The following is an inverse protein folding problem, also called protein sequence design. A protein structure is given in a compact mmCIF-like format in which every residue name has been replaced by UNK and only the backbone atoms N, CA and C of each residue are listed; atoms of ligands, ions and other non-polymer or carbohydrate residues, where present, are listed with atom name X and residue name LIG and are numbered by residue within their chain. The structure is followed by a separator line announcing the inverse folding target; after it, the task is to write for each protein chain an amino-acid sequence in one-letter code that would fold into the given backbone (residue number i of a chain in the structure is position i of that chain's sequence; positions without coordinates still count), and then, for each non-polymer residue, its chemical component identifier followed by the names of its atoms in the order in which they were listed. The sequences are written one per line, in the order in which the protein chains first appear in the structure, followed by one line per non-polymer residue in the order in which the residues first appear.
data_IF_966629406460
#
_entry.id   IF_966629406460
#
_cell.length_a   1.000
_cell.length_b   1.000
_cell.length_c   1.000
_cell.angle_alpha   90.00
_cell.angle_beta   90.00
_cell.angle_gamma   90.00
#
_symmetry.space_group_name_H-M   'P 1'
#
loop_
_entity.id
_entity.type
_entity.pdbx_description
1 polymer ?
#
# COMPACT_ATOMS: atom_id res chain seq x y z
N UNK A 1 34.02 -42.20 27.65
CA UNK A 1 35.09 -41.96 27.45
C UNK A 1 35.63 -41.67 28.39
N UNK A 2 36.43 -41.47 29.22
CA UNK A 2 36.41 -41.55 30.61
C UNK A 2 37.48 -41.19 31.71
N UNK A 3 37.21 -41.53 32.98
CA UNK A 3 37.85 -41.37 33.31
C UNK A 3 37.45 -41.10 35.27
N UNK A 4 36.82 -41.84 35.88
CA UNK A 4 38.03 -42.72 36.51
C UNK A 4 38.99 -41.95 37.55
N UNK A 5 38.77 -41.69 38.85
CA UNK A 5 39.40 -41.99 39.85
C UNK A 5 39.33 -42.31 41.30
N UNK A 6 40.17 -43.58 41.07
CA UNK A 6 39.66 -44.14 42.65
C UNK A 6 39.82 -43.70 43.89
N UNK A 7 39.08 -44.03 44.96
CA UNK A 7 39.43 -44.87 46.05
C UNK A 7 40.33 -45.10 46.80
N UNK A 8 41.49 -44.22 46.61
CA UNK A 8 42.68 -44.32 47.57
C UNK A 8 43.83 -42.82 47.92
N UNK A 9 43.57 -42.64 49.29
CA UNK A 9 44.12 -41.74 49.76
C UNK A 9 43.32 -41.43 51.72
N UNK A 10 43.71 -41.68 52.48
CA UNK A 10 44.68 -42.21 53.60
C UNK A 10 44.47 -43.12 54.61
N UNK A 11 44.81 -44.25 54.20
CA UNK A 11 45.34 -45.32 55.33
C UNK A 11 46.86 -44.51 55.55
N UNK A 12 47.04 -43.83 56.55
CA UNK A 12 48.25 -43.40 56.89
C UNK A 12 48.10 -42.91 58.50
N UNK A 13 48.02 -43.46 59.33
CA UNK A 13 48.37 -43.25 61.04
C UNK A 13 48.18 -44.59 61.60
N UNK A 14 49.01 -45.61 62.00
CA UNK A 14 49.00 -46.50 62.54
C UNK A 14 50.96 -46.08 62.40
N UNK A 15 51.59 -45.48 63.32
CA UNK A 15 52.69 -45.59 64.45
C UNK A 15 53.00 -44.32 64.73
N UNK A 16 53.94 -45.22 66.10
CA UNK A 16 54.76 -44.68 67.48
C UNK A 16 53.19 -43.68 68.48
N UNK A 17 53.45 -44.89 69.84
CA UNK A 17 54.69 -44.98 70.39
C UNK A 17 54.16 -46.67 71.26
N UNK A 18 55.18 -47.23 71.01
CA UNK A 18 55.74 -48.42 72.07
C UNK A 18 56.57 -48.88 71.82
N UNK A 19 57.15 -48.46 73.17
CA UNK A 19 58.91 -49.12 73.87
C UNK A 19 59.01 -48.58 75.04
N UNK A 20 59.11 -49.84 75.90
CA UNK A 20 60.09 -49.47 76.90
C UNK A 20 59.16 -49.66 78.71
N UNK A 21 59.43 -49.79 79.37
CA UNK A 21 59.91 -51.01 79.74
C UNK A 21 59.35 -51.79 81.41
N UNK A 22 58.77 -53.20 81.09
CA UNK A 22 59.89 -54.21 81.99
C UNK A 22 59.91 -53.77 83.09
N UNK A 23 59.58 -54.60 84.10
CA UNK A 23 59.95 -55.31 85.32
C UNK A 23 58.79 -55.54 86.37
N UNK A 24 57.69 -56.81 86.41
CA UNK A 24 58.58 -57.71 87.23
C UNK A 24 57.50 -57.87 88.52
N UNK A 25 56.71 -59.09 88.67
CA UNK A 25 56.79 -59.23 90.29
C UNK A 25 57.00 -59.88 91.36
N UNK A 26 57.33 -59.45 92.35
CA UNK A 26 57.92 -60.12 93.38
C UNK A 26 56.97 -60.54 94.61
N UNK A 27 56.47 -61.60 95.13
CA UNK A 27 56.66 -62.71 95.48
C UNK A 27 57.92 -61.82 96.93
N UNK A 28 57.49 -61.47 97.98
CA UNK A 28 58.50 -61.98 99.26
C UNK A 28 57.24 -62.89 100.41
N UNK A 29 57.33 -64.22 100.55
CA UNK A 29 56.92 -64.97 100.88
C UNK A 29 58.27 -64.93 101.99
N UNK A 30 58.06 -64.59 103.22
CA UNK A 30 59.17 -65.00 104.18
C UNK A 30 58.11 -65.77 105.45
N UNK A 31 58.25 -66.92 106.04
CA UNK A 31 58.03 -68.14 107.12
C UNK A 31 58.47 -67.69 108.36
N UNK A 32 58.30 -68.23 109.33
CA UNK A 32 58.95 -69.07 110.06
C UNK A 32 58.59 -69.08 111.84
N UNK A 33 57.34 -69.58 112.12
CA UNK A 33 57.76 -71.29 113.00
C UNK A 33 58.01 -70.93 114.82
N UNK A 34 57.36 -71.61 115.49
CA UNK A 34 57.30 -71.96 116.98
C UNK A 34 58.52 -71.68 117.34
N UNK A 35 58.00 -71.12 119.27
CA UNK A 35 57.95 -72.77 119.70
C UNK A 35 56.78 -72.32 120.97
N UNK A 36 56.02 -73.72 121.65
CA UNK A 36 56.10 -73.75 122.61
C UNK A 36 57.17 -74.07 124.07
N UNK A 37 57.10 -73.28 124.62
CA UNK A 37 57.43 -73.64 126.23
C UNK A 37 56.84 -74.05 127.61
N UNK A 38 55.94 -74.90 128.06
CA UNK A 38 56.03 -75.49 129.10
C UNK A 38 56.96 -74.79 129.96
N UNK A 39 56.59 -74.11 131.63
CA UNK A 39 57.21 -74.88 132.98
C UNK A 39 56.65 -73.73 134.00
N UNK A 40 55.55 -74.43 134.64
CA UNK A 40 55.21 -74.51 136.16
C UNK A 40 56.71 -73.72 137.17
N UNK A 41 55.85 -72.93 138.00
CA UNK A 41 55.78 -73.36 139.43
C UNK A 41 56.19 -72.05 140.18
N UNK A 42 54.56 -72.13 140.87
CA UNK A 42 54.42 -71.75 142.72
C UNK A 42 55.55 -70.80 143.17
N UNK A 43 54.88 -69.47 143.06
CA UNK A 43 55.36 -68.79 144.97
C UNK A 43 54.59 -68.18 145.44
N UNK A 44 53.60 -67.86 146.35
CA UNK A 44 52.92 -67.51 146.85
C UNK A 44 53.56 -66.06 147.78
N UNK A 45 52.52 -64.87 147.50
CA UNK A 45 51.51 -64.24 148.27
C UNK A 45 51.16 -63.04 147.54
N UNK A 46 50.02 -62.93 148.37
CA UNK A 46 49.36 -61.58 147.60
C UNK A 46 49.05 -60.53 146.52
N UNK A 47 47.92 -61.44 145.74
CA UNK A 47 46.56 -61.11 146.26
C UNK A 47 46.14 -59.98 146.40
N UNK A 48 45.20 -58.89 145.22
CA UNK A 48 43.88 -58.14 145.54
C UNK A 48 44.41 -57.00 144.31
N UNK A 49 45.67 -56.52 143.72
CA UNK A 49 46.06 -55.39 142.81
C UNK A 49 45.73 -55.81 140.89
N UNK A 50 46.56 -57.11 141.09
CA UNK A 50 46.38 -57.42 139.67
C UNK A 50 45.16 -57.71 138.90
N UNK A 51 44.58 -57.54 139.34
CA UNK A 51 43.03 -58.46 139.43
C UNK A 51 41.81 -56.97 138.65
N UNK A 52 42.61 -55.77 139.35
CA UNK A 52 42.17 -54.76 138.93
C UNK A 52 42.52 -53.77 137.62
N UNK A 53 43.72 -54.35 137.27
CA UNK A 53 44.80 -53.68 135.91
C UNK A 53 44.25 -54.80 135.11
N UNK A 54 43.87 -55.83 134.79
CA UNK A 54 43.62 -56.51 133.96
C UNK A 54 41.93 -56.37 133.99
N UNK A 55 41.16 -56.10 134.69
CA UNK A 55 40.03 -55.17 134.15
C UNK A 55 39.57 -54.34 134.03
N UNK A 56 40.91 -53.03 134.35
CA UNK A 56 41.01 -51.92 133.64
C UNK A 56 41.34 -52.23 132.20
N UNK A 57 42.48 -52.79 131.61
CA UNK A 57 43.09 -53.32 130.58
C UNK A 57 42.04 -53.92 129.72
N UNK A 58 40.87 -54.54 129.98
CA UNK A 58 39.61 -55.15 129.33
C UNK A 58 38.38 -54.54 129.33
N UNK A 59 38.31 -53.20 129.91
CA UNK A 59 37.08 -52.18 129.76
C UNK A 59 37.85 -51.38 128.89
N UNK A 60 39.17 -50.94 128.73
CA UNK A 60 39.62 -50.14 127.97
C UNK A 60 39.92 -50.38 126.23
N UNK A 61 40.45 -51.97 126.24
CA UNK A 61 40.47 -52.53 125.39
C UNK A 61 38.68 -52.43 124.71
N UNK A 62 37.99 -53.25 125.58
CA UNK A 62 36.30 -53.05 125.29
C UNK A 62 35.79 -51.67 124.68
N UNK A 63 35.91 -50.63 125.51
CA UNK A 63 36.00 -49.28 125.02
C UNK A 63 36.49 -49.51 123.47
N UNK A 64 37.79 -49.45 123.35
CA UNK A 64 38.63 -49.19 122.11
C UNK A 64 37.73 -49.96 121.10
N UNK A 65 37.64 -51.26 121.17
CA UNK A 65 36.64 -52.05 120.21
C UNK A 65 35.41 -51.58 120.24
N UNK A 66 34.81 -50.51 120.81
CA UNK A 66 33.67 -49.92 120.72
C UNK A 66 33.54 -48.95 119.44
N UNK A 67 34.81 -48.36 119.99
CA UNK A 67 35.16 -46.97 119.16
C UNK A 67 35.45 -47.21 117.79
N UNK A 68 36.14 -48.94 118.03
CA UNK A 68 36.55 -49.26 115.94
C UNK A 68 35.63 -49.48 115.58
N UNK A 69 34.18 -50.20 116.11
CA UNK A 69 33.32 -50.73 115.47
C UNK A 69 32.34 -49.27 115.06
N UNK A 70 32.18 -48.00 116.36
CA UNK A 70 31.81 -47.51 115.79
C UNK A 70 32.86 -46.05 114.52
N UNK A 71 33.77 -46.48 114.44
CA UNK A 71 34.55 -46.00 113.39
C UNK A 71 34.51 -46.48 111.93
N UNK A 72 34.55 -47.89 112.15
CA UNK A 72 34.29 -48.94 111.22
C UNK A 72 32.63 -48.39 110.61
N UNK A 73 32.13 -48.26 110.98
CA UNK A 73 30.57 -47.55 110.51
C UNK A 73 30.48 -46.47 109.68
N UNK A 74 31.48 -45.89 110.49
CA UNK A 74 31.77 -44.54 110.17
C UNK A 74 32.20 -44.28 108.48
N UNK A 75 33.31 -45.48 108.60
CA UNK A 75 33.72 -45.57 107.11
C UNK A 75 33.13 -46.70 106.40
N UNK A 76 32.45 -47.26 106.45
CA UNK A 76 31.31 -48.11 105.49
C UNK A 76 30.47 -47.12 105.00
N UNK A 77 29.35 -45.96 105.87
CA UNK A 77 28.76 -45.35 105.67
C UNK A 77 29.55 -43.98 104.76
N UNK A 78 30.54 -43.75 104.91
CA UNK A 78 31.91 -42.88 104.29
C UNK A 78 31.97 -43.34 102.97
N UNK A 79 32.16 -44.39 102.88
CA UNK A 79 32.39 -45.87 101.66
C UNK A 79 31.25 -45.52 100.75
N UNK A 80 30.26 -45.71 101.18
CA UNK A 80 29.07 -45.81 100.36
C UNK A 80 28.38 -44.65 100.17
N UNK A 81 28.47 -43.41 100.86
CA UNK A 81 28.73 -42.12 100.46
C UNK A 81 29.39 -41.54 99.32
N UNK A 82 30.58 -42.26 99.38
CA UNK A 82 31.48 -41.68 98.43
C UNK A 82 31.39 -42.79 96.86
N UNK A 83 30.52 -43.93 96.53
CA UNK A 83 30.56 -44.51 95.56
C UNK A 83 28.98 -43.80 94.78
N UNK A 84 28.16 -42.95 95.91
CA UNK A 84 26.96 -42.49 95.78
C UNK A 84 27.36 -40.94 95.17
N UNK A 85 28.38 -40.34 95.48
CA UNK A 85 29.33 -39.32 94.53
C UNK A 85 30.00 -39.66 93.03
N UNK A 86 30.88 -40.12 93.46
CA UNK A 86 31.30 -41.24 92.11
C UNK A 86 30.37 -41.37 90.77
N UNK A 87 29.57 -42.27 90.99
CA UNK A 87 28.49 -42.50 90.07
C UNK A 87 27.40 -41.11 89.77
N UNK A 88 27.36 -40.11 90.87
CA UNK A 88 26.65 -38.70 90.38
C UNK A 88 27.58 -37.71 89.57
N UNK A 89 28.73 -38.04 89.70
CA UNK A 89 30.07 -37.31 89.16
C UNK A 89 29.74 -37.65 87.47
N UNK A 90 30.20 -39.17 87.41
CA UNK A 90 29.90 -39.79 86.17
C UNK A 90 28.76 -39.63 85.53
N UNK A 91 27.19 -39.38 85.85
CA UNK A 91 26.58 -38.93 85.64
C UNK A 91 26.27 -37.58 84.67
N UNK A 92 26.70 -36.63 85.51
CA UNK A 92 26.83 -35.47 85.45
C UNK A 92 28.11 -35.07 84.39
N UNK A 93 29.36 -35.79 84.32
CA UNK A 93 30.47 -35.75 83.37
C UNK A 93 30.14 -36.36 81.84
N UNK A 94 29.30 -37.34 82.15
CA UNK A 94 28.60 -37.71 80.80
C UNK A 94 27.83 -36.55 80.05
N UNK A 95 26.98 -36.03 81.30
CA UNK A 95 25.59 -35.06 80.83
C UNK A 95 26.63 -33.57 80.40
N UNK A 96 27.62 -33.28 81.13
CA UNK A 96 28.88 -31.97 80.30
C UNK A 96 29.01 -32.69 79.12
N UNK A 97 29.33 -33.92 78.75
CA UNK A 97 29.78 -34.33 77.14
C UNK A 97 28.99 -34.00 76.36
N UNK A 98 27.62 -34.41 76.68
CA UNK A 98 26.60 -34.55 76.01
C UNK A 98 26.41 -32.78 75.31
N UNK A 99 26.44 -32.15 76.27
CA UNK A 99 25.78 -30.69 76.36
C UNK A 99 27.25 -30.01 74.99
N UNK A 100 28.42 -30.41 75.53
CA UNK A 100 29.45 -30.09 74.44
C UNK A 100 28.94 -30.05 73.47
N UNK A 101 29.06 -31.81 73.01
CA UNK A 101 28.55 -32.03 71.13
C UNK A 101 27.31 -31.07 70.93
N UNK A 102 26.18 -30.86 71.73
CA UNK A 102 24.90 -29.98 71.55
C UNK A 102 25.59 -28.76 71.16
N UNK A 103 26.52 -28.46 71.51
CA UNK A 103 26.93 -26.88 71.61
C UNK A 103 27.73 -26.80 70.46
N UNK A 104 28.16 -27.70 70.14
CA UNK A 104 29.61 -27.34 68.83
C UNK A 104 28.38 -27.71 67.38
N UNK A 105 27.35 -28.57 67.64
CA UNK A 105 27.03 -28.86 66.55
C UNK A 105 25.70 -27.79 66.31
N UNK A 106 25.07 -27.09 67.57
CA UNK A 106 24.65 -25.17 67.48
C UNK A 106 25.52 -24.54 66.90
N UNK A 107 27.09 -24.18 67.25
CA UNK A 107 28.18 -23.17 66.29
C UNK A 107 28.17 -23.42 65.20
N UNK A 108 28.22 -24.51 64.81
CA UNK A 108 28.32 -25.34 62.97
C UNK A 108 26.91 -24.78 62.48
N UNK A 109 26.15 -24.95 62.96
CA UNK A 109 24.56 -24.65 62.33
C UNK A 109 24.62 -23.24 62.14
N UNK A 110 24.54 -22.51 63.46
CA UNK A 110 25.24 -20.92 63.29
C UNK A 110 25.80 -20.31 62.28
N UNK A 111 26.99 -20.94 62.14
CA UNK A 111 28.61 -20.78 61.07
C UNK A 111 27.68 -20.53 59.97
N UNK A 112 26.83 -21.93 59.29
CA UNK A 112 26.03 -22.05 58.12
C UNK A 112 24.97 -20.91 57.85
N UNK A 113 24.15 -21.01 58.79
CA UNK A 113 22.97 -19.59 58.65
C UNK A 113 24.01 -18.12 58.54
N UNK A 114 24.79 -17.77 59.28
CA UNK A 114 25.50 -16.49 58.83
C UNK A 114 26.17 -16.89 57.48
N UNK A 115 26.50 -17.70 57.09
CA UNK A 115 27.13 -17.58 55.51
C UNK A 115 26.73 -17.89 54.96
N UNK A 116 24.95 -18.42 54.98
CA UNK A 116 24.04 -18.49 53.71
C UNK A 116 23.25 -16.88 53.81
N UNK A 117 23.26 -16.44 54.98
CA UNK A 117 22.47 -14.95 55.50
C UNK A 117 23.52 -14.15 54.46
N UNK A 118 24.52 -14.15 54.52
CA UNK A 118 25.72 -13.32 53.72
C UNK A 118 25.61 -13.44 52.17
N UNK A 119 25.61 -14.69 51.52
CA UNK A 119 24.92 -15.03 50.20
C UNK A 119 23.86 -14.56 49.85
N UNK A 120 22.77 -14.59 50.95
CA UNK A 120 21.49 -13.80 50.16
C UNK A 120 21.70 -12.55 50.35
N UNK A 121 22.10 -11.79 51.35
CA UNK A 121 22.33 -9.92 51.34
C UNK A 121 22.73 -10.01 50.33
N UNK A 122 24.33 -10.25 49.46
CA UNK A 122 25.22 -9.74 48.40
C UNK A 122 24.24 -10.31 47.30
N UNK A 123 23.88 -11.49 46.92
CA UNK A 123 22.74 -11.75 45.95
C UNK A 123 21.39 -11.10 45.87
N UNK A 124 20.56 -10.27 46.64
CA UNK A 124 19.62 -9.46 46.50
C UNK A 124 20.03 -7.68 46.41
N UNK A 125 21.02 -7.50 46.98
CA UNK A 125 21.90 -6.13 46.79
C UNK A 125 22.35 -6.22 45.17
N UNK A 126 23.00 -7.58 44.25
CA UNK A 126 23.50 -7.41 42.96
C UNK A 126 22.11 -7.22 42.47
N UNK A 127 21.16 -7.68 42.36
CA UNK A 127 19.23 -7.83 42.02
C UNK A 127 18.92 -6.83 41.99
N UNK A 128 19.08 -6.10 43.22
CA UNK A 128 18.66 -4.72 43.81
C UNK A 128 19.28 -3.82 42.52
N UNK A 129 20.42 -3.60 42.39
CA UNK A 129 21.31 -3.30 41.72
C UNK A 129 21.26 -2.92 39.71
N UNK A 130 20.61 -4.39 39.58
CA UNK A 130 20.40 -4.96 38.48
C UNK A 130 18.74 -4.27 38.05
N UNK A 131 17.95 -4.67 38.90
CA UNK A 131 16.50 -3.97 38.47
C UNK A 131 16.36 -2.40 38.43
N UNK A 132 17.83 -1.70 39.26
CA UNK A 132 17.89 -0.27 39.04
C UNK A 132 18.34 0.16 37.84
N UNK A 133 19.74 -0.51 37.46
CA UNK A 133 19.65 0.02 35.94
C UNK A 133 18.74 -0.51 35.07
N UNK A 134 18.28 -1.78 34.60
CA UNK A 134 17.01 -2.18 34.29
C UNK A 134 16.13 -1.01 34.11
N UNK A 135 15.39 0.01 35.09
CA UNK A 135 14.96 0.82 35.31
C UNK A 135 15.12 2.10 34.90
N UNK A 136 16.40 2.54 34.55
CA UNK A 136 17.16 3.46 33.52
C UNK A 136 16.74 3.37 32.34
N UNK A 137 17.40 2.11 31.75
CA UNK A 137 17.12 1.83 30.59
C UNK A 137 15.62 2.02 29.83
N UNK A 138 15.02 1.50 30.97
CA UNK A 138 13.77 1.45 30.65
C UNK A 138 12.82 2.72 30.06
N UNK A 139 13.75 3.60 31.09
CA UNK A 139 12.71 4.84 31.33
C UNK A 139 13.91 5.52 30.04
N UNK A 140 14.82 5.27 29.54
CA UNK A 140 15.88 5.56 28.25
C UNK A 140 14.99 5.43 26.86
N UNK A 141 14.44 4.17 26.73
CA UNK A 141 14.14 3.84 25.93
C UNK A 141 12.70 4.43 25.37
N UNK A 142 12.13 4.44 26.51
CA UNK A 142 10.85 5.68 26.47
C UNK A 142 10.57 6.48 26.27
N UNK A 143 11.54 7.28 26.44
CA UNK A 143 11.86 8.78 26.25
C UNK A 143 12.31 8.43 24.33
N UNK A 144 13.27 7.24 23.87
CA UNK A 144 13.58 7.15 23.11
C UNK A 144 12.76 7.31 21.75
N UNK A 145 11.46 6.11 21.67
CA UNK A 145 10.51 6.13 21.33
C UNK A 145 9.27 7.31 21.25
N UNK A 146 9.27 8.08 22.44
CA UNK A 146 8.05 8.95 22.48
C UNK A 146 8.76 10.06 21.21
N UNK A 147 10.16 10.27 21.42
CA UNK A 147 11.05 11.30 20.54
C UNK A 147 10.51 11.22 18.55
N UNK A 148 10.97 9.57 18.58
CA UNK A 148 10.41 8.95 17.39
C UNK A 148 9.37 8.98 16.86
N UNK A 149 8.28 8.48 17.70
CA UNK A 149 6.67 8.99 17.47
C UNK A 149 6.30 10.30 17.24
N UNK A 150 6.96 11.00 17.86
CA UNK A 150 6.73 12.99 17.46
C UNK A 150 7.37 13.06 16.23
N UNK A 151 8.89 12.84 16.28
CA UNK A 151 9.45 13.22 15.23
C UNK A 151 8.50 12.49 13.13
N UNK A 152 7.95 11.42 13.55
CA UNK A 152 7.22 10.95 12.68
C UNK A 152 5.86 11.53 12.66
N UNK A 153 5.56 11.69 13.65
CA UNK A 153 4.24 12.68 13.68
C UNK A 153 4.32 13.78 12.73
N UNK A 154 5.83 14.63 13.19
CA UNK A 154 5.82 16.14 12.42
C UNK A 154 6.30 15.97 11.20
N UNK A 155 6.76 14.47 11.00
CA UNK A 155 7.05 14.38 9.40
C UNK A 155 5.77 14.31 8.05
N UNK A 156 4.57 13.33 9.40
CA UNK A 156 3.56 13.14 8.38
C UNK A 156 2.42 14.16 8.30
N UNK A 157 2.95 15.01 9.24
CA UNK A 157 2.02 16.46 9.57
C UNK A 157 2.56 17.57 7.97
N UNK A 158 3.66 17.47 7.53
CA UNK A 158 4.75 18.22 6.93
C UNK A 158 3.84 17.93 5.30
N UNK A 159 4.01 16.27 5.42
CA UNK A 159 3.33 15.87 4.43
C UNK A 159 1.93 15.63 3.72
N UNK A 160 1.15 16.06 5.10
CA UNK A 160 -0.34 16.39 4.78
C UNK A 160 -0.38 17.52 4.40
N UNK A 161 0.13 19.09 5.03
CA UNK A 161 0.14 20.30 4.44
C UNK A 161 0.43 20.39 3.07
N UNK A 162 1.62 19.70 2.63
CA UNK A 162 1.82 19.44 1.14
C UNK A 162 0.94 18.73 0.20
N UNK A 163 0.48 17.71 0.82
CA UNK A 163 -0.78 17.07 -0.38
C UNK A 163 -2.20 18.18 -0.80
N UNK A 164 -1.90 19.42 0.83
CA UNK A 164 -3.39 20.40 0.68
C UNK A 164 -3.02 21.38 -0.28
N UNK A 165 -2.21 22.04 0.17
CA UNK A 165 -1.65 22.98 -0.99
C UNK A 165 -1.60 22.47 -2.57
N UNK A 166 -1.09 21.25 -2.81
CA UNK A 166 -1.28 20.73 -4.12
C UNK A 166 -2.67 20.44 -4.86
N UNK A 167 -3.44 19.85 -3.86
CA UNK A 167 -5.23 19.84 -3.72
C UNK A 167 -5.47 21.33 -4.03
N UNK A 168 -5.57 22.16 -3.58
CA UNK A 168 -5.59 23.44 -3.55
C UNK A 168 -5.60 24.23 -4.89
N UNK A 169 -3.99 23.96 -5.34
CA UNK A 169 -3.75 24.49 -6.74
C UNK A 169 -4.60 23.65 -7.82
N UNK A 170 -4.68 22.08 -7.34
CA UNK A 170 -5.25 21.48 -8.55
C UNK A 170 -6.92 21.93 -9.16
N UNK A 171 -7.15 21.97 -7.62
CA UNK A 171 -8.89 23.06 -7.46
C UNK A 171 -8.56 23.91 -8.41
N UNK A 172 -7.82 24.87 -7.96
CA UNK A 172 -7.94 26.39 -9.34
C UNK A 172 -7.89 26.10 -10.51
N UNK A 173 -6.63 25.19 -10.93
CA UNK A 173 -6.80 24.49 -12.03
C UNK A 173 -8.21 24.12 -12.79
N UNK A 174 -8.85 23.25 -11.74
CA UNK A 174 -10.22 22.74 -12.36
C UNK A 174 -11.12 23.88 -12.41
N UNK A 175 -11.19 24.63 -11.88
CA UNK A 175 -11.90 25.69 -11.94
C UNK A 175 -11.45 26.76 -12.83
N UNK A 176 -10.83 26.80 -13.43
CA UNK A 176 -9.87 27.97 -14.38
C UNK A 176 -10.73 26.92 -15.93
N UNK A 177 -10.35 25.90 -16.01
CA UNK A 177 -9.97 24.82 -17.03
C UNK A 177 -12.07 24.46 -17.58
N UNK A 178 -13.03 24.64 -16.61
CA UNK A 178 -14.15 23.80 -16.66
C UNK A 178 -14.61 25.39 -17.16
N UNK A 179 -14.98 26.94 -16.86
CA UNK A 179 -15.51 27.37 -17.91
C UNK A 179 -15.37 27.56 -19.08
N UNK A 180 -13.85 27.25 -19.57
CA UNK A 180 -13.07 26.99 -20.93
C UNK A 180 -13.54 25.95 -21.65
N UNK A 181 -14.07 24.77 -21.31
CA UNK A 181 -14.49 23.66 -21.18
C UNK A 181 -15.81 24.14 -22.07
N UNK A 182 -16.79 24.50 -21.48
CA UNK A 182 -18.49 25.31 -21.48
C UNK A 182 -18.23 25.97 -22.52
N UNK A 183 -17.49 27.32 -22.63
CA UNK A 183 -17.43 28.02 -23.50
C UNK A 183 -16.83 27.33 -24.99
N UNK A 184 -16.03 26.19 -25.05
CA UNK A 184 -15.64 25.78 -26.23
C UNK A 184 -16.44 24.43 -26.82
N UNK A 185 -17.36 24.18 -25.56
CA UNK A 185 -18.48 23.25 -26.06
C UNK A 185 -19.51 24.17 -27.11
N UNK A 186 -20.12 25.47 -26.00
CA UNK A 186 -21.13 26.03 -27.29
C UNK A 186 -20.24 26.74 -28.66
N UNK A 187 -18.93 26.68 -28.79
CA UNK A 187 -18.67 26.96 -29.82
C UNK A 187 -18.48 26.06 -30.84
N UNK A 188 -18.88 24.85 -30.61
CA UNK A 188 -18.72 23.98 -31.09
C UNK A 188 -20.52 23.09 -31.56
N UNK A 189 -21.27 23.27 -30.66
CA UNK A 189 -22.84 23.29 -31.09
C UNK A 189 -22.94 24.34 -32.15
N UNK A 190 -22.58 26.02 -31.98
CA UNK A 190 -22.81 26.69 -33.21
C UNK A 190 -22.11 26.45 -34.21
N UNK A 191 -20.78 25.93 -34.51
CA UNK A 191 -20.17 25.66 -35.66
C UNK A 191 -20.77 24.08 -36.52
N UNK A 192 -21.34 23.24 -35.22
CA UNK A 192 -22.18 22.71 -36.09
C UNK A 192 -23.65 22.84 -36.86
N UNK A 193 -24.31 23.92 -35.95
CA UNK A 193 -25.44 24.39 -36.75
C UNK A 193 -25.21 25.04 -37.76
N UNK A 194 -24.10 26.06 -38.06
CA UNK A 194 -24.11 26.40 -38.96
C UNK A 194 -23.35 25.32 -40.33
N UNK A 195 -22.78 24.47 -39.89
CA UNK A 195 -22.51 23.08 -40.72
C UNK A 195 -24.00 22.55 -41.57
N UNK A 196 -24.84 22.17 -40.61
CA UNK A 196 -26.03 21.85 -40.80
C UNK A 196 -27.17 22.71 -41.96
N UNK A 197 -26.95 24.18 -41.84
CA UNK A 197 -27.23 24.89 -42.26
C UNK A 197 -26.73 25.23 -43.76
N UNK A 198 -25.55 25.04 -43.79
CA UNK A 198 -24.98 25.17 -45.34
C UNK A 198 -24.61 23.93 -45.86
N UNK A 199 -24.77 22.83 -45.06
CA UNK A 199 -25.31 21.31 -45.76
C UNK A 199 -26.59 21.36 -46.58
N UNK A 200 -27.81 22.11 -45.83
CA UNK A 200 -29.13 22.18 -46.45
C UNK A 200 -29.36 23.06 -47.68
N UNK A 201 -28.07 24.02 -47.30
CA UNK A 201 -28.28 25.39 -48.52
C UNK A 201 -27.70 24.18 -50.03
N UNK A 202 -26.71 23.61 -49.95
CA UNK A 202 -25.43 23.19 -50.91
C UNK A 202 -26.91 21.72 -51.61
N UNK A 203 -27.44 21.41 -50.81
CA UNK A 203 -28.22 20.48 -51.06
C UNK A 203 -29.52 21.16 -52.27
N UNK A 204 -30.07 21.90 -51.32
CA UNK A 204 -31.20 22.98 -52.32
C UNK A 204 -30.38 23.45 -53.72
N UNK A 205 -28.97 23.80 -53.57
CA UNK A 205 -28.60 24.55 -54.59
C UNK A 205 -27.87 23.31 -55.68
N UNK A 206 -28.00 22.37 -55.26
CA UNK A 206 -27.60 21.30 -56.09
C UNK A 206 -28.96 20.67 -56.73
N UNK A 207 -30.16 20.23 -56.21
CA UNK A 207 -31.48 20.19 -56.73
C UNK A 207 -31.48 21.52 -57.62
N UNK A 208 -31.32 22.94 -57.44
CA UNK A 208 -31.50 23.94 -58.48
C UNK A 208 -30.96 23.42 -59.65
N UNK A 209 -29.23 23.30 -59.58
CA UNK A 209 -28.44 23.21 -60.82
C UNK A 209 -28.83 22.13 -61.26
N UNK A 210 -29.53 20.71 -61.10
CA UNK A 210 -30.05 19.28 -61.69
C UNK A 210 -31.22 19.91 -62.24
N UNK A 211 -32.21 20.98 -62.11
CA UNK A 211 -33.46 20.83 -62.81
C UNK A 211 -33.13 22.33 -63.85
N UNK A 212 -32.06 23.18 -64.00
CA UNK A 212 -31.45 24.12 -65.13
C UNK A 212 -30.90 23.33 -66.15
N UNK A 213 -29.72 22.16 -65.26
CA UNK A 213 -29.50 21.48 -66.77
C UNK A 213 -30.51 20.26 -67.54
N UNK A 214 -31.45 20.07 -67.08
CA UNK A 214 -32.28 19.56 -67.20
C UNK A 214 -33.50 20.61 -68.71
N UNK A 215 -33.50 21.95 -67.93
CA UNK A 215 -34.41 22.76 -68.55
C UNK A 215 -33.27 23.36 -70.60
N UNK A 216 -31.95 23.31 -69.89
CA UNK A 216 -30.86 23.71 -71.14
C UNK A 216 -30.63 22.36 -72.12
N UNK A 217 -30.85 21.07 -71.43
CA UNK A 217 -31.13 19.85 -72.33
C UNK A 217 -32.11 20.16 -73.16
N UNK A 218 -33.64 20.41 -72.71
CA UNK A 218 -34.46 20.16 -73.60
C UNK A 218 -34.70 21.58 -74.32
N UNK A 219 -34.40 22.62 -73.98
CA UNK A 219 -33.79 24.23 -74.93
C UNK A 219 -32.94 23.59 -76.11
N UNK A 220 -31.49 22.99 -75.84
CA UNK A 220 -30.85 22.40 -76.67
C UNK A 220 -31.59 21.52 -77.90
N UNK A 221 -32.25 20.84 -77.21
CA UNK A 221 -33.13 20.26 -78.67
C UNK A 221 -34.13 20.62 -79.16
N UNK A 222 -34.99 21.51 -78.40
CA UNK A 222 -35.43 22.55 -79.30
C UNK A 222 -34.39 23.84 -80.52
N UNK A 223 -33.54 23.95 -80.08
CA UNK A 223 -33.03 24.30 -81.04
C UNK A 223 -32.40 23.26 -82.33
N UNK A 224 -31.98 22.23 -82.01
CA UNK A 224 -31.94 21.23 -82.71
C UNK A 224 -33.11 21.18 -83.88
N UNK A 225 -34.52 21.30 -83.51
CA UNK A 225 -35.24 20.69 -83.96
C UNK A 225 -35.74 21.65 -84.88
N UNK A 226 -35.43 23.40 -84.54
CA UNK A 226 -36.27 24.52 -85.54
C UNK A 226 -34.61 24.94 -86.15
N UNK A 227 -33.35 24.39 -86.59
CA UNK A 227 -32.19 24.61 -87.12
C UNK A 227 -32.79 23.37 -88.05
N UNK A 228 -33.13 22.17 -87.99
CA UNK A 228 -33.68 21.15 -89.03
C UNK A 228 -34.94 21.65 -89.61
N UNK A 229 -36.08 22.16 -89.14
CA UNK A 229 -36.93 22.70 -89.92
C UNK A 229 -36.77 24.31 -91.13
N UNK A 230 -35.87 24.69 -90.04
CA UNK A 230 -35.21 25.61 -91.29
C UNK A 230 -34.25 25.32 -92.29
N UNK A 231 -33.67 24.53 -91.95
CA UNK A 231 -32.89 24.17 -93.15
C UNK A 231 -33.70 23.07 -94.15
N UNK A 232 -34.70 23.03 -93.92
CA UNK A 232 -35.93 22.16 -94.54
C UNK A 232 -36.67 23.07 -95.87
N UNK A 233 -36.84 24.11 -94.96
CA UNK A 233 -37.55 25.13 -95.73
C UNK A 233 -36.59 26.03 -95.98
N UNK A 234 -35.51 26.38 -96.14
CA UNK A 234 -34.57 26.83 -97.18
C UNK A 234 -34.64 26.02 -98.70
N UNK A 235 -34.26 24.37 -98.30
CA UNK A 235 -34.52 23.40 -99.35
C UNK A 235 -35.67 24.20 -100.72
N UNK A 236 -36.60 24.02 -99.11
CA UNK A 236 -37.78 23.89 -99.98
C UNK A 236 -37.98 25.33 -101.44
N UNK A 237 -37.02 26.32 -100.56
CA UNK A 237 -37.11 27.60 -101.05
C UNK A 237 -36.29 27.62 -102.19
N UNK A 238 -35.17 27.14 -102.22
CA UNK A 238 -34.14 26.89 -103.21
C UNK A 238 -34.95 26.08 -104.52
N UNK A 239 -35.82 24.84 -104.52
CA UNK A 239 -36.62 24.44 -105.19
C UNK A 239 -37.35 25.24 -106.01
N UNK A 240 -38.09 26.28 -105.16
CA UNK A 240 -38.99 27.42 -105.73
C UNK A 240 -37.98 28.30 -106.83
N UNK A 241 -37.31 28.71 -106.77
CA UNK A 241 -36.04 29.98 -106.73
C UNK A 241 -35.59 29.30 -108.44
N UNK A 242 -35.63 27.91 -108.85
CA UNK A 242 -34.96 27.07 -109.61
C UNK A 242 -36.45 26.78 -110.70
N UNK A 243 -37.19 27.14 -109.71
CA UNK A 243 -38.90 26.71 -110.15
C UNK A 243 -39.11 27.69 -111.72
N UNK A 244 -39.38 27.15 -113.25
CA UNK A 244 -39.68 28.48 -114.07
C UNK A 244 -41.07 28.50 -113.90
N UNK A 245 -42.23 29.43 -113.71
CA UNK A 245 -43.23 29.75 -113.60
C UNK A 245 -43.94 29.57 -114.77
N UNK A 246 -43.11 29.75 -115.80
CA UNK A 246 -43.37 29.92 -117.58
C UNK A 246 -42.94 28.54 -118.46
N UNK A 247 -43.34 28.63 -119.13
CA UNK A 247 -42.97 27.36 -120.59
C UNK A 247 -43.18 28.09 -121.24
N UNK A 248 -42.38 28.91 -122.73
CA UNK A 248 -42.76 29.75 -123.55
C UNK A 248 -43.78 30.88 -123.75
N UNK A 249 -43.59 31.68 -122.10
CA UNK A 249 -44.66 32.23 -122.36
C UNK A 249 -45.84 32.42 -121.41
N UNK A 250 -46.12 30.93 -121.15
CA UNK A 250 -47.56 30.85 -120.57
C UNK A 250 -47.25 30.18 -119.25
N UNK A 251 -48.22 30.27 -118.40
CA UNK A 251 -47.72 29.63 -116.77
C UNK A 251 -48.27 28.66 -116.69
N UNK A 252 -47.09 27.71 -116.08
CA UNK A 252 -47.54 26.55 -115.77
C UNK A 252 -48.81 25.90 -114.99
N UNK A 253 -49.48 24.95 -114.89
CA UNK A 253 -50.61 24.73 -114.36
C UNK A 253 -50.39 24.91 -112.59
N UNK A 254 -48.96 24.15 -112.26
CA UNK A 254 -48.05 24.42 -111.00
C UNK A 254 -48.11 25.88 -110.36
N UNK A 255 -48.42 26.37 -111.54
CA UNK A 255 -47.89 28.14 -111.33
C UNK A 255 -49.00 28.57 -110.56
N UNK A 256 -50.13 28.83 -111.44
CA UNK A 256 -51.64 28.92 -111.47
C UNK A 256 -52.19 28.45 -110.10
N UNK A 257 -52.04 27.05 -110.10
CA UNK A 257 -52.02 26.73 -108.55
C UNK A 257 -51.70 27.07 -107.45
N UNK A 258 -50.36 27.50 -107.28
CA UNK A 258 -49.38 28.15 -106.31
C UNK A 258 -50.11 29.81 -106.17
N UNK A 259 -50.34 30.30 -106.95
CA UNK A 259 -50.98 31.73 -106.68
C UNK A 259 -52.10 31.83 -106.49
N UNK A 260 -53.22 30.48 -107.04
CA UNK A 260 -54.72 30.69 -106.42
C UNK A 260 -54.36 29.98 -104.78
N UNK A 261 -53.58 29.29 -104.44
CA UNK A 261 -52.97 28.65 -103.38
C UNK A 261 -52.92 29.92 -102.31
N UNK A 262 -51.67 30.59 -102.73
CA UNK A 262 -50.72 31.87 -101.90
C UNK A 262 -52.26 33.02 -102.19
N UNK A 263 -52.87 33.34 -102.98
CA UNK A 263 -54.29 33.92 -103.08
C UNK A 263 -55.21 34.08 -101.63
N UNK A 264 -55.65 32.65 -101.78
CA UNK A 264 -56.32 32.24 -100.28
C UNK A 264 -55.89 32.59 -99.35
N UNK A 265 -54.30 32.13 -99.20
CA UNK A 265 -53.87 31.97 -97.77
C UNK A 265 -53.37 33.83 -97.41
N UNK A 266 -53.99 34.57 -98.45
CA UNK A 266 -54.28 36.30 -98.14
C UNK A 266 -53.11 37.16 -98.51
N UNK A 267 -52.31 36.69 -99.55
CA UNK A 267 -51.57 37.51 -99.96
C UNK A 267 -52.01 37.87 -100.88
N UNK A 268 -51.43 39.23 -100.92
CA UNK A 268 -52.82 40.56 -101.67
C UNK A 268 -51.34 40.75 -102.94
N UNK A 269 -52.48 40.96 -104.17
CA UNK A 269 -51.46 40.85 -105.61
C UNK A 269 -50.27 41.69 -105.75
N UNK A 270 -50.46 42.62 -104.60
CA UNK A 270 -48.98 43.74 -104.69
C UNK A 270 -47.73 43.11 -104.20
N UNK A 271 -47.78 42.46 -103.17
CA UNK A 271 -47.00 41.63 -103.06
C UNK A 271 -46.11 40.47 -103.78
N UNK A 272 -47.26 40.10 -104.64
CA UNK A 272 -46.55 38.98 -105.44
C UNK A 272 -45.87 39.79 -106.51
N UNK A 273 -46.34 41.38 -107.09
CA UNK A 273 -46.01 41.48 -108.32
C UNK A 273 -44.05 42.24 -108.10
N UNK A 274 -44.32 43.08 -106.91
CA UNK A 274 -43.04 43.67 -106.03
C UNK A 274 -41.96 42.44 -106.09
N UNK A 275 -41.84 41.25 -105.78
CA UNK A 275 -41.01 40.13 -105.81
C UNK A 275 -40.43 40.04 -106.64
N UNK A 276 -41.52 39.75 -108.25
CA UNK A 276 -40.92 39.66 -109.44
C UNK A 276 -39.96 40.70 -109.99
N UNK A 277 -39.94 41.48 -109.93
CA UNK A 277 -39.29 42.71 -110.50
C UNK A 277 -38.10 43.15 -108.86
N UNK A 278 -38.06 42.82 -108.16
CA UNK A 278 -36.67 42.64 -106.74
C UNK A 278 -35.80 41.70 -107.05
N UNK A 279 -36.41 40.58 -108.22
CA UNK A 279 -35.42 39.29 -108.04
C UNK A 279 -34.42 39.50 -109.66
N UNK A 280 -34.49 40.29 -110.41
CA UNK A 280 -33.74 41.86 -111.62
C UNK A 280 -32.80 42.14 -110.79
N UNK A 281 -32.69 42.67 -109.59
CA UNK A 281 -31.93 43.86 -108.88
C UNK A 281 -31.28 42.82 -107.61
N UNK A 282 -30.36 42.22 -107.71
CA UNK A 282 -29.42 41.23 -106.33
C UNK A 282 -28.83 42.25 -106.14
N UNK A 283 -29.41 43.53 -105.42
CA UNK A 283 -28.47 45.07 -105.36
C UNK A 283 -28.84 45.15 -104.21
N UNK A 284 -30.15 44.79 -103.11
CA UNK A 284 -30.36 45.28 -101.78
C UNK A 284 -30.66 44.37 -100.88
N UNK A 285 -30.22 42.90 -101.11
CA UNK A 285 -29.91 41.88 -99.58
C UNK A 285 -29.01 42.19 -98.91
N UNK A 286 -28.23 43.69 -99.33
CA UNK A 286 -26.90 43.73 -97.97
C UNK A 286 -27.60 44.47 -97.14
N UNK A 287 -29.01 45.36 -96.74
CA UNK A 287 -29.38 45.24 -95.67
C UNK A 287 -30.03 44.60 -94.68
N UNK A 288 -30.52 43.16 -95.18
CA UNK A 288 -30.97 42.91 -93.78
C UNK A 288 -29.85 41.84 -93.22
N UNK A 289 -29.03 41.40 -94.06
CA UNK A 289 -27.69 40.63 -93.12
C UNK A 289 -26.95 41.64 -92.52
N UNK A 290 -26.98 42.81 -93.01
CA UNK A 290 -26.69 43.93 -91.51
C UNK A 290 -27.16 44.03 -90.39
N UNK A 291 -28.82 43.65 -90.33
CA UNK A 291 -29.50 43.91 -89.41
C UNK A 291 -29.43 42.43 -88.57
N UNK A 292 -29.02 41.52 -89.17
CA UNK A 292 -28.62 40.18 -88.01
C UNK A 292 -27.15 40.42 -87.63
N UNK A 293 -26.59 41.36 -88.16
CA UNK A 293 -25.08 41.21 -87.64
C UNK A 293 -25.01 42.27 -86.52
N UNK A 294 -25.89 43.52 -86.58
CA UNK A 294 -25.52 44.52 -85.91
C UNK A 294 -26.46 43.62 -84.57
N UNK A 295 -27.84 43.25 -84.76
CA UNK A 295 -28.39 42.98 -83.38
C UNK A 295 -27.56 41.55 -83.03
N UNK A 296 -27.08 40.79 -83.31
CA UNK A 296 -26.34 39.51 -83.03
C UNK A 296 -25.28 40.51 -82.09
N UNK A 297 -24.35 41.41 -82.59
CA UNK A 297 -22.70 41.90 -82.11
C UNK A 297 -23.38 42.58 -80.95
N UNK A 298 -24.74 43.29 -80.52
CA UNK A 298 -25.54 44.06 -79.37
C UNK A 298 -25.88 43.08 -78.64
N UNK A 299 -25.95 41.89 -78.86
CA UNK A 299 -26.71 40.54 -78.11
C UNK A 299 -26.03 40.01 -77.16
N UNK A 300 -24.30 39.54 -78.59
CA UNK A 300 -22.89 39.54 -77.64
C UNK A 300 -21.94 40.00 -76.74
N UNK A 301 -22.21 41.88 -76.91
CA UNK A 301 -21.75 42.81 -75.90
C UNK A 301 -22.68 42.56 -74.64
N UNK A 302 -23.85 42.45 -74.45
CA UNK A 302 -24.42 42.26 -73.53
C UNK A 302 -24.19 41.45 -72.57
N UNK A 303 -23.91 39.70 -73.29
CA UNK A 303 -23.96 38.88 -73.20
C UNK A 303 -22.58 38.84 -72.59
N UNK A 304 -21.34 39.77 -72.41
CA UNK A 304 -20.36 40.15 -71.97
C UNK A 304 -20.21 40.89 -70.30
N UNK A 305 -20.75 41.80 -70.62
CA UNK A 305 -20.96 42.89 -69.42
C UNK A 305 -22.64 43.15 -69.14
N UNK A 306 -23.35 41.70 -68.55
CA UNK A 306 -24.84 42.63 -67.98
C UNK A 306 -24.67 43.27 -66.95
N UNK A 307 -25.69 44.42 -67.46
CA UNK A 307 -25.79 45.59 -66.63
C UNK A 307 -27.19 45.86 -66.36
N UNK A 308 -27.86 46.46 -65.71
CA UNK A 308 -29.33 46.61 -65.64
C UNK A 308 -29.30 48.57 -66.64
N UNK A 309 -28.71 48.93 -67.28
CA UNK A 309 -29.07 50.07 -68.17
C UNK A 309 -28.52 49.77 -69.52
N UNK A 310 -28.09 48.30 -69.60
CA UNK A 310 -27.39 47.75 -71.12
C UNK A 310 -29.42 46.93 -71.32
N UNK A 311 -30.09 46.47 -70.54
CA UNK A 311 -31.62 45.65 -70.85
C UNK A 311 -32.24 46.85 -71.25
N UNK A 312 -32.09 48.14 -70.47
CA UNK A 312 -33.27 49.18 -71.08
C UNK A 312 -32.81 49.37 -72.43
N UNK A 313 -31.55 49.46 -73.33
CA UNK A 313 -30.97 50.29 -74.69
C UNK A 313 -31.86 48.79 -75.50
N UNK A 314 -31.50 47.26 -74.99
CA UNK A 314 -31.93 46.53 -75.97
C UNK A 314 -33.88 46.53 -75.87
N UNK A 315 -34.23 47.31 -75.21
CA UNK A 315 -35.94 47.32 -74.81
C UNK A 315 -36.40 48.10 -75.67
N UNK A 316 -35.59 49.47 -75.78
CA UNK A 316 -35.54 50.30 -76.70
C UNK A 316 -35.39 50.63 -78.24
N UNK A 317 -34.64 49.96 -78.66
CA UNK A 317 -34.31 49.09 -79.75
C UNK A 317 -35.51 48.29 -80.21
N UNK A 318 -36.21 46.99 -79.36
CA UNK A 318 -36.85 46.05 -79.95
C UNK A 318 -38.40 47.34 -80.15
N UNK A 319 -38.71 47.82 -79.01
CA UNK A 319 -39.72 49.06 -79.56
C UNK A 319 -39.56 50.02 -80.72
N UNK A 320 -38.25 50.06 -80.88
CA UNK A 320 -38.10 51.36 -82.48
C UNK A 320 -38.40 50.29 -83.85
N UNK A 321 -38.49 48.70 -83.52
CA UNK A 321 -38.46 47.88 -84.87
C UNK A 321 -39.49 47.28 -85.21
N UNK A 322 -40.74 47.53 -84.39
CA UNK A 322 -42.38 47.35 -84.06
C UNK A 322 -42.22 45.60 -84.09
N UNK A 323 -41.77 45.04 -82.78
CA UNK A 323 -41.59 43.98 -82.13
C UNK A 323 -42.53 43.83 -81.38
N UNK A 324 -43.23 44.70 -80.91
CA UNK A 324 -45.05 44.84 -79.97
C UNK A 324 -45.36 43.93 -80.50
N UNK A 325 -46.03 42.77 -81.28
CA UNK A 325 -46.62 42.07 -81.31
C UNK A 325 -46.83 40.59 -80.45
N UNK A 326 -45.78 40.29 -79.88
CA UNK A 326 -46.07 39.64 -79.07
C UNK A 326 -45.96 40.12 -77.56
N UNK A 327 -47.26 39.77 -77.20
CA UNK A 327 -48.36 39.98 -75.83
C UNK A 327 -48.99 38.56 -75.66
N UNK A 328 -48.42 38.03 -75.19
CA UNK A 328 -49.14 37.02 -74.28
C UNK A 328 -48.06 35.60 -74.56
N UNK A 329 -47.16 35.33 -73.42
CA UNK A 329 -47.32 34.32 -72.64
C UNK A 329 -46.49 35.02 -71.20
#
# INVERSE_FOLDING_TARGET
MPGQKSPAKIAQLKALHASNAKDQPDKNTVPLIFSESTNTSTSTHSNTRNKATIASLKSELEGKVQEIDGLKKKVSKAAEDAEVQESKISSLSFEKITLLATIDTLKAQNSNLISSVARHRSSCSKSLKELHSLGIDSKREKKALQRKARDKKKKYLKEIEGLQVTLEENSHVISVLEPKNSKLCLEVIKLKEKLSLSSATVSTLGKKILLLCKTIYALEKQVERSKSSLATSCMELKKLLVWDPTEKGIYKASARKLFHNLKRAGCCNHDLLSNCVHQQNLGVLHRTGQFCAALIAAIAAIARYPSVQNYGLLWTAMGCYGLHRFRGI
#
